data_IF_866926292411
#
_entry.id   IF_866926292411
#
_cell.length_a   1.000
_cell.length_b   1.000
_cell.length_c   1.000
_cell.angle_alpha   90.00
_cell.angle_beta   90.00
_cell.angle_gamma   90.00
#
_symmetry.space_group_name_H-M   'P 1'
#
loop_
_entity.id
_entity.type
_entity.pdbx_description
1 polymer ?
#
# COMPACT_ATOMS: atom_id res chain seq x y z
N UNK A 1 15.87 -18.81 -26.50
CA UNK A 1 15.40 -17.78 -26.17
C UNK A 1 13.71 -18.42 -25.98
N UNK A 2 13.59 -18.45 -24.66
CA UNK A 2 12.47 -19.40 -24.45
C UNK A 2 11.40 -17.64 -23.89
N UNK A 3 10.77 -17.34 -24.92
CA UNK A 3 9.38 -16.74 -24.44
C UNK A 3 8.72 -17.73 -23.40
N UNK A 4 8.68 -16.77 -22.40
CA UNK A 4 7.49 -17.72 -21.44
C UNK A 4 6.38 -16.45 -21.82
N UNK A 5 5.26 -17.57 -21.59
CA UNK A 5 4.18 -16.57 -21.98
C UNK A 5 3.20 -16.39 -21.18
N UNK A 6 2.05 -15.05 -21.22
CA UNK A 6 2.55 -14.93 -19.45
C UNK A 6 1.46 -15.64 -18.57
N UNK A 7 1.51 -15.78 -17.42
CA UNK A 7 0.45 -16.48 -16.58
C UNK A 7 -0.59 -15.96 -16.26
N UNK A 8 -1.58 -16.25 -16.62
CA UNK A 8 -3.11 -15.83 -16.21
C UNK A 8 -2.55 -14.73 -14.63
N UNK A 9 -3.86 -14.49 -14.20
CA UNK A 9 -4.03 -13.69 -13.27
C UNK A 9 -4.43 -14.89 -12.06
N UNK A 10 -4.15 -15.31 -11.21
CA UNK A 10 -5.12 -15.69 -9.88
C UNK A 10 -4.30 -17.01 -9.26
N UNK A 11 -2.50 -17.51 -9.94
CA UNK A 11 -1.85 -18.13 -9.14
C UNK A 11 -0.49 -18.04 -9.29
N UNK A 12 0.01 -16.94 -8.75
CA UNK A 12 1.40 -17.18 -8.39
C UNK A 12 1.27 -15.67 -8.16
N UNK A 13 2.81 -15.16 -7.41
CA UNK A 13 3.28 -13.29 -7.52
C UNK A 13 4.06 -13.07 -8.87
N UNK A 14 3.43 -11.42 -9.08
CA UNK A 14 3.77 -11.15 -10.26
C UNK A 14 4.88 -10.37 -9.88
N UNK A 15 5.63 -10.57 -10.28
CA UNK A 15 7.65 -10.18 -10.21
C UNK A 15 7.76 -9.73 -8.90
N UNK A 16 7.13 -10.91 -8.27
CA UNK A 16 7.92 -11.05 -6.59
C UNK A 16 6.74 -10.13 -5.82
N UNK A 17 6.04 -9.19 -6.44
CA UNK A 17 4.40 -9.05 -5.94
C UNK A 17 3.47 -10.09 -5.73
N UNK A 18 2.59 -9.61 -4.53
CA UNK A 18 1.25 -10.53 -4.80
C UNK A 18 0.52 -10.19 -5.76
N UNK A 19 0.04 -9.39 -6.61
CA UNK A 19 -0.36 -9.10 -7.62
C UNK A 19 0.18 -8.21 -8.60
N UNK A 20 -0.64 -7.70 -9.80
CA UNK A 20 0.02 -6.75 -10.93
C UNK A 20 -0.18 -5.57 -10.49
N UNK A 21 -1.35 -5.22 -9.75
CA UNK A 21 -1.65 -3.96 -9.54
C UNK A 21 -0.76 -3.22 -8.39
N UNK A 22 -0.70 -4.32 -7.29
CA UNK A 22 0.45 -4.11 -6.79
C UNK A 22 1.56 -3.45 -6.53
N UNK A 23 2.33 -4.29 -7.91
CA UNK A 23 3.21 -4.32 -8.61
C UNK A 23 3.57 -3.06 -9.37
N UNK A 24 2.33 -2.53 -10.23
CA UNK A 24 2.29 -1.37 -10.82
C UNK A 24 2.29 -0.05 -10.29
N UNK A 25 1.41 -0.39 -8.84
CA UNK A 25 1.58 0.63 -7.96
C UNK A 25 3.36 0.72 -7.32
N UNK A 26 3.85 -0.10 -6.62
CA UNK A 26 5.33 0.17 -6.35
C UNK A 26 6.02 0.87 -7.25
N UNK A 27 5.88 0.29 -8.95
CA UNK A 27 6.38 0.64 -9.58
C UNK A 27 6.77 2.57 -10.23
N UNK A 28 5.21 2.93 -10.22
CA UNK A 28 4.85 4.29 -10.43
C UNK A 28 5.33 5.05 -9.46
N UNK A 29 4.99 4.71 -7.67
CA UNK A 29 5.49 5.15 -5.93
C UNK A 29 7.11 5.21 -6.62
N UNK A 30 7.70 4.09 -6.84
CA UNK A 30 8.98 4.71 -6.95
C UNK A 30 10.42 4.99 -8.22
N UNK A 31 9.73 4.62 -8.94
CA UNK A 31 10.57 5.28 -10.46
C UNK A 31 10.86 6.43 -10.70
N UNK A 32 10.22 7.46 -9.80
CA UNK A 32 11.17 9.07 -9.73
C UNK A 32 10.91 8.83 -8.33
N UNK A 33 12.26 10.09 -8.23
CA UNK A 33 13.02 10.29 -6.90
C UNK A 33 11.85 11.21 -5.87
N UNK A 34 10.57 12.34 -6.92
CA UNK A 34 10.39 12.82 -6.36
C UNK A 34 9.04 11.85 -5.63
N UNK A 35 8.06 11.17 -6.13
CA UNK A 35 7.29 10.51 -6.01
C UNK A 35 8.01 9.29 -4.67
N UNK A 36 9.29 9.26 -4.82
CA UNK A 36 9.43 8.28 -3.80
C UNK A 36 10.39 8.70 -2.75
N UNK A 37 10.73 10.04 -2.39
CA UNK A 37 10.85 10.59 -1.41
C UNK A 37 9.30 11.05 -0.73
N UNK A 38 7.98 11.26 -1.50
CA UNK A 38 7.22 11.88 -1.07
C UNK A 38 5.99 10.67 -0.32
N UNK A 39 6.64 9.41 -0.69
CA UNK A 39 5.93 8.15 -0.49
C UNK A 39 6.68 7.93 0.95
N UNK A 40 7.51 7.94 0.87
CA UNK A 40 8.65 7.63 2.10
C UNK A 40 8.39 8.74 3.19
N UNK A 41 8.02 9.82 2.85
CA UNK A 41 7.99 10.59 3.83
C UNK A 41 6.17 10.68 4.80
N UNK A 42 5.61 10.13 3.47
CA UNK A 42 4.16 10.00 4.07
C UNK A 42 4.10 8.79 5.28
N UNK A 43 4.82 7.87 4.60
CA UNK A 43 4.70 6.48 5.14
C UNK A 43 5.52 6.64 6.31
N UNK A 44 7.01 7.32 6.69
CA UNK A 44 7.50 7.54 8.46
C UNK A 44 6.47 8.41 8.97
N UNK A 45 5.82 9.03 8.47
CA UNK A 45 4.71 10.05 9.49
C UNK A 45 3.96 9.48 9.93
N UNK A 46 3.04 8.20 9.16
CA UNK A 46 2.19 7.37 9.22
C UNK A 46 2.25 6.63 10.77
N UNK A 47 3.52 6.68 11.30
CA UNK A 47 4.34 5.58 11.90
C UNK A 47 4.16 4.04 12.34
N UNK A 48 3.38 3.33 11.65
CA UNK A 48 3.12 1.99 11.64
C UNK A 48 2.68 1.54 10.46
N UNK A 49 2.50 0.12 10.16
CA UNK A 49 2.08 -0.31 8.43
C UNK A 49 0.69 0.05 8.44
N UNK A 50 0.18 -0.10 9.30
CA UNK A 50 -1.81 0.25 8.69
C UNK A 50 -1.88 1.96 8.58
N UNK A 51 -1.31 2.39 9.19
CA UNK A 51 -1.53 4.00 8.86
C UNK A 51 0.02 4.29 8.10
N UNK A 52 0.95 3.99 7.30
CA UNK A 52 1.36 3.78 6.13
C UNK A 52 0.70 3.25 4.84
N UNK A 53 0.09 2.32 5.23
CA UNK A 53 -0.94 1.61 3.74
C UNK A 53 -2.39 2.65 3.59
N UNK A 54 -2.85 3.31 4.46
CA UNK A 54 -3.45 4.24 4.44
C UNK A 54 -3.31 5.53 3.56
N UNK A 55 -2.12 5.92 4.27
CA UNK A 55 -0.84 7.11 3.49
C UNK A 55 -1.20 7.18 1.95
N UNK A 56 -0.28 5.54 1.73
CA UNK A 56 -0.31 5.37 0.14
C UNK A 56 -1.11 5.24 -0.62
N UNK A 57 -2.11 5.01 -0.22
CA UNK A 57 -3.66 4.96 -0.67
C UNK A 57 -4.18 5.94 -0.79
N UNK A 58 -4.40 7.35 0.57
CA UNK A 58 -4.41 8.38 0.19
C UNK A 58 -3.82 9.57 -1.14
N UNK A 59 -2.50 9.06 -0.82
CA UNK A 59 -1.41 10.13 -1.98
C UNK A 59 -2.16 9.62 -3.21
N UNK A 60 -2.32 8.36 -3.76
CA UNK A 60 -3.08 7.61 -4.73
C UNK A 60 -4.16 8.26 -5.31
N UNK A 61 -5.36 7.95 -4.11
CA UNK A 61 -6.14 8.59 -4.44
C UNK A 61 -6.96 10.43 -4.71
N UNK A 62 -5.59 11.16 -3.65
CA UNK A 62 -5.45 12.60 -4.16
C UNK A 62 -4.47 12.74 -5.43
N UNK A 63 -4.17 12.11 -5.84
CA UNK A 63 -2.83 11.81 -7.26
C UNK A 63 -4.12 11.47 -8.84
N UNK A 64 -5.31 10.84 -8.20
CA UNK A 64 -6.53 10.44 -8.99
C UNK A 64 -7.07 11.35 -10.11
N UNK A 65 -6.81 11.40 -11.29
CA UNK A 65 -7.39 12.55 -11.69
C UNK A 65 -8.90 12.26 -12.46
N UNK A 66 -9.31 10.87 -11.99
CA UNK A 66 -10.97 10.82 -12.17
C UNK A 66 -11.53 11.00 -10.38
N UNK A 67 -11.27 11.37 -9.73
CA UNK A 67 -11.72 11.42 -8.64
C UNK A 67 -12.57 12.70 -8.41
N UNK A 68 -13.86 12.37 -7.72
CA UNK A 68 -15.10 13.64 -7.78
C UNK A 68 -15.64 13.98 -9.23
N UNK A 69 -15.37 13.01 -10.08
CA UNK A 69 -16.12 12.89 -11.73
C UNK A 69 -17.66 11.93 -11.38
N UNK A 70 -18.54 12.38 -12.14
CA UNK A 70 -19.61 11.61 -12.46
C UNK A 70 -19.09 10.01 -12.57
N UNK A 71 -19.26 9.27 -11.85
CA UNK A 71 -19.27 7.95 -12.52
C UNK A 71 -19.65 7.42 -13.38
N UNK A 72 -18.64 6.27 -13.73
CA UNK A 72 -18.29 6.44 -15.51
C UNK A 72 -17.52 4.52 -15.37
N UNK A 73 -17.15 4.10 -16.72
CA UNK A 73 -16.84 3.04 -16.42
C UNK A 73 -15.53 2.83 -16.61
N UNK A 74 -15.01 4.34 -16.71
CA UNK A 74 -13.52 4.37 -16.26
C UNK A 74 -13.08 4.49 -14.50
N UNK A 75 -13.85 5.24 -14.14
CA UNK A 75 -13.85 5.04 -12.93
C UNK A 75 -14.08 4.20 -12.39
N UNK A 76 -15.28 3.20 -12.55
CA UNK A 76 -15.46 2.22 -11.71
C UNK A 76 -14.26 1.38 -11.99
N UNK A 77 -13.55 0.93 -12.81
CA UNK A 77 -12.48 0.09 -13.48
C UNK A 77 -11.26 0.51 -13.06
N UNK A 78 -11.03 1.50 -12.80
CA UNK A 78 -10.12 1.77 -12.14
C UNK A 78 -10.15 2.06 -10.68
N UNK A 79 -11.27 2.26 -10.07
CA UNK A 79 -11.37 1.75 -8.80
C UNK A 79 -11.46 0.58 -8.27
N UNK A 80 -11.71 -0.11 -8.89
CA UNK A 80 -11.97 -1.75 -8.87
C UNK A 80 -10.62 -2.00 -8.84
N UNK A 81 -9.60 -1.62 -9.55
CA UNK A 81 -8.30 -1.97 -9.46
C UNK A 81 -7.17 -2.42 -8.47
N UNK A 82 -7.50 -0.33 -7.99
CA UNK A 82 -6.85 0.40 -6.93
C UNK A 82 -7.48 0.03 -5.90
N UNK A 83 -8.47 -0.70 -5.29
CA UNK A 83 -9.06 -1.63 -4.40
C UNK A 83 -8.45 -3.11 -4.63
N UNK A 84 -7.82 -3.71 -5.59
CA UNK A 84 -6.63 -4.79 -5.66
C UNK A 84 -5.49 -4.60 -5.12
N UNK A 85 -4.73 -3.68 -5.24
CA UNK A 85 -3.79 -3.21 -4.61
C UNK A 85 -3.71 -3.67 -2.93
N UNK A 86 -2.53 -4.39 -2.88
CA UNK A 86 -1.83 -4.54 -1.50
C UNK A 86 -1.12 -3.88 -0.75
N UNK A 87 -1.54 -2.71 0.11
CA UNK A 87 -1.16 -1.00 0.04
C UNK A 87 -0.35 -1.76 1.36
N UNK A 88 -0.07 -2.72 2.06
CA UNK A 88 0.11 -3.31 3.61
C UNK A 88 1.92 -3.73 3.00
N UNK A 89 2.16 -4.21 1.46
CA UNK A 89 2.73 -5.15 1.25
C UNK A 89 3.77 -3.75 0.87
N UNK A 90 3.06 -2.59 -0.12
CA UNK A 90 3.67 -1.21 -0.18
C UNK A 90 4.07 -0.23 1.06
N UNK A 91 4.01 -0.51 2.25
CA UNK A 91 3.96 -0.14 3.45
C UNK A 91 5.62 -0.73 3.87
N UNK A 92 5.16 -2.13 3.77
CA UNK A 92 6.42 -3.00 4.40
C UNK A 92 7.84 -2.47 3.73
N UNK A 93 7.66 -2.09 2.22
CA UNK A 93 8.50 -2.04 1.37
C UNK A 93 8.91 -0.39 1.18
N UNK A 94 8.39 0.39 1.57
CA UNK A 94 8.81 1.58 1.92
C UNK A 94 9.47 1.76 3.44
N UNK A 95 9.01 0.95 4.31
CA UNK A 95 9.01 1.50 5.29
C UNK A 95 10.71 1.55 5.97
N UNK A 96 10.96 2.08 7.06
CA UNK A 96 12.57 2.45 7.15
C UNK A 96 12.59 1.17 7.94
N UNK A 97 13.97 0.72 7.62
CA UNK A 97 14.57 -0.72 8.10
C UNK A 97 14.65 -0.88 9.60
N UNK A 98 14.42 0.21 10.61
CA UNK A 98 13.89 0.31 11.84
C UNK A 98 12.53 -0.70 12.06
N UNK A 99 11.79 -0.56 11.44
CA UNK A 99 10.21 -0.69 11.51
C UNK A 99 10.19 -2.66 11.30
N UNK A 100 10.29 -2.96 12.34
CA UNK A 100 9.99 -4.46 12.57
C UNK A 100 8.67 -4.93 12.49
N UNK A 101 8.53 -6.12 12.33
CA UNK A 101 7.12 -6.72 13.10
C UNK A 101 7.01 -6.91 14.68
N UNK A 102 8.46 -6.94 14.74
CA UNK A 102 8.28 -7.12 16.67
C UNK A 102 7.43 -5.47 17.24
N UNK A 103 7.97 -4.37 16.54
CA UNK A 103 7.57 -3.23 17.39
C UNK A 103 6.26 -2.84 16.85
N UNK A 104 5.45 -3.68 15.80
CA UNK A 104 4.02 -3.57 15.65
C UNK A 104 3.57 -4.36 16.79
N UNK A 105 4.24 -5.47 16.93
CA UNK A 105 3.32 -6.05 18.49
C UNK A 105 3.39 -5.64 19.76
N UNK A 106 4.72 -4.92 19.50
CA UNK A 106 4.63 -4.03 20.64
C UNK A 106 3.87 -2.98 21.38
N UNK A 107 3.78 -1.99 20.00
CA UNK A 107 3.01 -0.89 20.00
C UNK A 107 0.77 -1.71 19.79
N UNK A 108 0.87 -2.75 19.32
CA UNK A 108 -0.07 -3.10 20.03
C UNK A 108 -0.95 -4.03 20.89
N UNK A 109 0.58 -4.65 22.08
CA UNK A 109 0.13 -4.85 23.32
C UNK A 109 0.24 -3.63 24.13
N UNK A 110 0.60 -2.58 23.33
CA UNK A 110 0.44 -1.26 24.37
C UNK A 110 -0.38 -0.91 24.06
N UNK A 111 -1.41 -0.89 22.98
CA UNK A 111 -2.86 -0.20 22.90
C UNK A 111 -4.00 -1.19 23.52
N UNK A 112 -3.80 -2.67 23.36
CA UNK A 112 -4.39 -3.71 24.10
C UNK A 112 -4.23 -3.25 25.63
N UNK A 113 -3.01 -3.06 25.74
CA UNK A 113 -3.04 -2.31 27.99
C UNK A 113 -3.50 -1.34 27.76
N UNK A 114 -3.93 -0.19 26.84
CA UNK A 114 -4.72 0.37 27.45
C UNK A 114 -6.15 0.46 26.82
N UNK A 115 -6.69 -0.12 26.04
CA UNK A 115 -7.87 -0.63 25.96
C UNK A 115 -8.63 -1.41 27.50
N UNK A 116 -7.53 -2.36 28.37
CA UNK A 116 -8.16 -2.87 29.32
C UNK A 116 -8.33 -1.70 30.63
N UNK A 117 -7.52 -0.91 30.20
CA UNK A 117 -7.53 0.02 31.53
C UNK A 117 -8.60 1.09 31.95
N UNK A 118 -9.88 0.81 30.76
CA UNK A 118 -10.79 1.58 30.48
C UNK A 118 -12.34 0.98 31.37
N UNK A 119 -12.00 -0.04 32.47
CA UNK A 119 -13.30 -0.81 32.79
C UNK A 119 -12.97 0.52 34.29
N UNK A 120 -14.46 0.47 35.27
CA UNK A 120 -15.12 0.83 36.00
C UNK A 120 -14.67 0.61 37.38
#
# INVERSE_FOLDING_TARGET
>A
MTEQAPVPPGEGEYNGWPNYETWAAHLWLTNEEVSYEEARSRVRAAGNFDGAAEALQEMVDEANPLVGEEPSLYSDLLTYALAGVAWIHLAEALAPDEWTMAQAADDYDDWLDGLDSDEP
#
